data_IF_472534721499
#
_entry.id   IF_472534721499
#
_cell.length_a   1.000
_cell.length_b   1.000
_cell.length_c   1.000
_cell.angle_alpha   90.00
_cell.angle_beta   90.00
_cell.angle_gamma   90.00
#
_symmetry.space_group_name_H-M   'P 1'
#
loop_
_entity.id
_entity.type
_entity.pdbx_description
1 polymer ?
#
# COMPACT_ATOMS: atom_id res chain seq x y z
N UNK A 1 -35.44 -3.58 22.23
CA UNK A 1 -34.65 -3.84 23.43
C UNK A 1 -33.27 -3.64 22.74
N UNK A 2 -32.32 -2.91 23.19
CA UNK A 2 -31.01 -3.20 22.53
C UNK A 2 -30.45 -4.59 22.91
N UNK A 3 -29.74 -5.33 21.59
CA UNK A 3 -28.70 -6.29 21.99
C UNK A 3 -27.65 -6.30 23.67
N UNK A 4 -27.64 -7.13 23.71
CA UNK A 4 -26.65 -7.40 25.20
C UNK A 4 -25.14 -7.04 24.95
N UNK A 5 -24.89 -6.97 23.78
CA UNK A 5 -23.41 -6.58 23.03
C UNK A 5 -23.40 -5.13 23.67
N UNK A 6 -24.55 -4.11 23.78
CA UNK A 6 -24.63 -2.81 23.74
C UNK A 6 -24.63 -2.36 25.69
N UNK A 7 -24.89 -3.59 26.34
CA UNK A 7 -25.10 -3.43 27.57
C UNK A 7 -23.52 -3.72 28.36
N UNK A 8 -23.09 -4.13 27.98
CA UNK A 8 -21.77 -4.75 28.25
C UNK A 8 -20.64 -3.62 28.25
N UNK A 9 -20.12 -3.59 29.63
CA UNK A 9 -19.29 -1.87 29.42
C UNK A 9 -18.04 -2.17 28.69
N UNK A 10 -17.65 -1.96 27.59
CA UNK A 10 -16.67 -2.19 27.07
C UNK A 10 -15.14 -1.06 28.04
N UNK A 11 -14.43 -2.18 28.14
CA UNK A 11 -13.08 -1.64 28.79
C UNK A 11 -12.56 -0.92 28.26
N UNK A 12 -11.79 0.14 29.52
CA UNK A 12 -11.26 1.70 28.61
C UNK A 12 -10.45 0.90 27.38
N UNK A 13 -10.17 1.87 26.54
CA UNK A 13 -9.35 1.41 24.96
C UNK A 13 -8.22 1.49 25.63
N UNK A 14 -7.48 0.44 24.93
CA UNK A 14 -5.76 0.30 25.18
C UNK A 14 -5.37 0.96 24.69
N UNK A 15 -5.20 2.14 24.99
CA UNK A 15 -3.99 3.18 24.52
C UNK A 15 -2.48 2.63 24.22
N UNK A 16 -2.45 2.10 22.66
CA UNK A 16 -0.76 1.72 22.39
C UNK A 16 0.02 3.05 22.31
N UNK A 17 0.88 3.18 22.86
CA UNK A 17 1.52 4.54 22.79
C UNK A 17 2.59 4.17 21.62
N UNK A 18 3.02 3.08 20.76
CA UNK A 18 3.94 2.77 19.95
C UNK A 18 2.99 1.98 18.97
N UNK A 19 3.36 1.90 17.73
CA UNK A 19 2.99 1.19 16.73
C UNK A 19 3.74 1.11 15.64
N UNK A 20 3.75 -0.30 14.89
CA UNK A 20 4.54 -0.44 13.70
C UNK A 20 3.88 0.09 12.66
N UNK A 21 3.95 1.25 11.76
CA UNK A 21 3.92 1.01 10.50
C UNK A 21 4.73 0.61 9.27
N UNK A 22 4.32 -0.13 8.40
CA UNK A 22 4.84 -0.78 7.85
C UNK A 22 5.74 -0.21 6.69
N UNK A 23 4.74 0.95 6.01
CA UNK A 23 5.73 2.28 5.05
C UNK A 23 6.86 2.93 5.57
N UNK A 24 6.67 2.75 6.92
CA UNK A 24 8.27 3.70 7.99
C UNK A 24 9.95 2.48 8.21
N UNK A 25 9.28 1.35 7.58
CA UNK A 25 10.50 0.14 7.72
C UNK A 25 11.05 0.60 6.78
N UNK A 26 10.82 1.49 5.64
CA UNK A 26 11.72 1.47 4.72
C UNK A 26 12.88 2.59 4.83
N UNK A 27 13.21 3.06 5.53
CA UNK A 27 14.30 4.20 6.68
C UNK A 27 13.23 5.22 6.53
N UNK A 28 14.57 6.23 7.20
CA UNK A 28 14.06 7.45 7.53
C UNK A 28 13.57 8.51 6.33
N UNK A 29 12.36 7.67 4.93
CA UNK A 29 11.67 8.22 4.43
C UNK A 29 9.92 8.15 4.18
N UNK A 30 9.56 7.84 5.63
CA UNK A 30 8.22 7.81 5.64
C UNK A 30 7.49 9.21 4.93
N UNK A 31 6.69 8.19 4.66
CA UNK A 31 4.96 9.27 4.46
C UNK A 31 4.44 9.61 5.72
N UNK A 32 4.62 11.31 5.92
CA UNK A 32 4.48 11.70 7.02
C UNK A 32 2.87 12.42 6.03
N UNK A 33 2.24 12.64 6.68
CA UNK A 33 0.60 13.37 6.13
C UNK A 33 1.40 14.61 5.76
N UNK A 34 0.27 15.03 4.32
CA UNK A 34 0.73 16.07 3.98
C UNK A 34 0.58 17.42 4.76
N UNK A 35 1.83 17.40 5.25
CA UNK A 35 1.85 18.80 5.86
C UNK A 35 3.11 19.15 5.32
N UNK A 36 3.06 20.32 4.16
CA UNK A 36 3.76 21.03 3.79
C UNK A 36 5.15 20.65 2.92
N UNK A 37 4.83 20.13 1.48
CA UNK A 37 6.47 19.51 0.52
C UNK A 37 6.85 21.02 0.42
N UNK A 38 8.41 20.82 0.71
CA UNK A 38 9.18 22.05 0.50
C UNK A 38 9.83 20.95 -0.77
N UNK A 39 10.40 21.74 -1.71
CA UNK A 39 10.80 21.49 -3.02
C UNK A 39 12.22 20.63 -3.20
N UNK A 40 12.86 19.78 -1.87
CA UNK A 40 13.08 18.47 -2.04
C UNK A 40 12.71 17.33 -2.11
N UNK A 41 11.26 17.22 -1.79
CA UNK A 41 10.52 16.01 -1.93
C UNK A 41 9.75 15.59 -3.27
N UNK A 42 10.30 15.93 -4.29
CA UNK A 42 9.75 15.55 -5.75
C UNK A 42 9.61 14.44 -6.39
N UNK A 43 10.30 13.38 -5.90
CA UNK A 43 10.36 12.19 -6.29
C UNK A 43 8.77 11.18 -4.60
N UNK A 44 9.22 11.80 -3.92
CA UNK A 44 7.76 11.25 -2.78
C UNK A 44 5.88 11.95 -3.45
N UNK A 45 6.34 13.53 -3.54
CA UNK A 45 4.87 14.00 -3.93
C UNK A 45 4.77 13.30 -5.46
N UNK A 46 5.32 12.82 -6.63
CA UNK A 46 5.34 12.28 -7.63
C UNK A 46 4.49 10.69 -7.19
N UNK A 47 5.09 10.27 -6.41
CA UNK A 47 5.04 8.62 -6.00
C UNK A 47 3.07 8.58 -5.14
N UNK A 48 2.94 9.80 -4.15
CA UNK A 48 1.41 10.18 -3.91
C UNK A 48 0.69 10.22 -4.85
N UNK A 49 0.89 11.03 -5.97
CA UNK A 49 -0.03 11.34 -7.21
C UNK A 49 -0.36 10.33 -7.89
N UNK A 50 1.17 9.03 -8.24
CA UNK A 50 0.58 8.06 -8.78
C UNK A 50 -0.34 6.69 -7.82
N UNK A 51 -0.36 6.64 -7.13
CA UNK A 51 -0.52 6.21 -6.32
C UNK A 51 -2.28 6.62 -6.18
N UNK A 52 -2.38 8.01 -5.70
CA UNK A 52 -4.11 8.84 -5.48
C UNK A 52 -4.70 8.09 -7.21
N UNK A 53 -3.98 8.60 -8.52
CA UNK A 53 -4.06 7.62 -9.35
C UNK A 53 -4.86 6.59 -10.08
N UNK A 54 -3.83 5.47 -9.20
CA UNK A 54 -4.20 4.26 -9.40
C UNK A 54 -5.43 3.43 -8.29
N UNK A 55 -5.81 4.66 -7.07
CA UNK A 55 -6.93 4.33 -6.64
C UNK A 55 -8.27 4.80 -7.12
N UNK A 56 -8.18 5.39 -7.54
CA UNK A 56 -9.09 6.75 -8.27
C UNK A 56 -10.21 6.64 -9.26
N UNK A 57 -9.13 6.54 -10.20
CA UNK A 57 -9.33 6.17 -11.89
C UNK A 57 -10.09 5.12 -11.81
N UNK A 58 -9.35 3.86 -11.49
CA UNK A 58 -10.90 2.29 -11.26
C UNK A 58 -12.38 2.56 -11.60
N UNK A 59 -12.29 3.35 -10.54
CA UNK A 59 -14.17 4.05 -10.46
C UNK A 59 -14.74 4.25 -11.21
N UNK A 60 -14.00 5.22 -12.58
CA UNK A 60 -14.70 5.95 -13.52
C UNK A 60 -14.17 5.03 -14.53
N UNK A 61 -15.47 6.01 -16.00
CA UNK A 61 -15.04 5.53 -16.77
C UNK A 61 -13.30 5.77 -17.64
N UNK A 62 -12.96 4.80 -18.02
CA UNK A 62 -11.58 4.97 -18.62
C UNK A 62 -10.99 6.39 -19.83
N UNK A 63 -12.08 6.67 -20.83
CA UNK A 63 -12.28 7.99 -21.45
C UNK A 63 -12.44 9.09 -20.74
N UNK A 64 -12.46 9.22 -19.60
CA UNK A 64 -12.58 10.23 -18.28
C UNK A 64 -11.55 10.88 -17.87
N UNK A 65 -10.39 9.47 -17.27
CA UNK A 65 -9.14 9.77 -16.73
C UNK A 65 -8.80 10.78 -16.95
N UNK A 66 -8.35 11.37 -17.82
CA UNK A 66 -7.29 12.58 -18.21
C UNK A 66 -8.16 13.43 -17.74
N UNK A 67 -9.25 14.14 -18.45
CA UNK A 67 -10.12 14.95 -17.32
C UNK A 67 -10.25 15.29 -15.90
N UNK A 68 -9.88 14.06 -15.10
CA UNK A 68 -10.43 14.17 -13.84
C UNK A 68 -9.32 14.21 -12.90
N UNK A 69 -8.00 14.41 -13.91
CA UNK A 69 -6.83 14.44 -12.74
C UNK A 69 -6.87 15.71 -12.08
N UNK A 70 -6.96 17.02 -13.11
CA UNK A 70 -6.90 17.91 -11.98
C UNK A 70 -7.68 18.49 -10.91
N UNK A 71 -9.19 17.49 -11.01
CA UNK A 71 -10.48 17.53 -9.74
C UNK A 71 -9.44 16.90 -8.74
N UNK A 72 -9.32 15.70 -8.89
CA UNK A 72 -8.38 15.05 -7.81
C UNK A 72 -7.36 14.84 -7.31
N UNK A 73 -6.14 15.85 -7.81
CA UNK A 73 -5.21 16.65 -7.80
C UNK A 73 -5.97 17.69 -6.68
N UNK A 74 -6.28 18.56 -7.00
CA UNK A 74 -7.35 19.95 -6.11
C UNK A 74 -8.01 19.51 -4.77
N UNK A 75 -8.70 18.14 -5.32
CA UNK A 75 -9.50 17.56 -4.19
C UNK A 75 -8.22 17.02 -2.72
N UNK A 76 -7.20 16.53 -3.40
CA UNK A 76 -5.78 16.14 -2.41
C UNK A 76 -5.35 16.87 -1.97
N UNK A 77 -5.60 18.41 -2.26
CA UNK A 77 -4.48 19.64 -2.22
C UNK A 77 -3.30 19.76 -2.56
N UNK A 78 -3.06 18.69 -3.80
CA UNK A 78 -2.17 18.76 -4.31
C UNK A 78 -1.75 19.87 -5.73
N UNK A 79 -0.98 20.79 -5.56
CA UNK A 79 -0.38 21.59 -6.47
C UNK A 79 0.87 21.34 -6.74
N UNK A 80 0.84 20.82 -8.61
CA UNK A 80 2.16 20.67 -8.81
C UNK A 80 2.04 20.84 -10.65
N UNK A 81 3.08 20.99 -11.17
CA UNK A 81 3.28 21.68 -12.44
C UNK A 81 1.89 20.88 -13.70
N UNK A 82 2.17 21.31 -14.51
CA UNK A 82 0.92 20.43 -15.42
C UNK A 82 1.89 19.45 -16.03
N UNK A 83 3.29 19.47 -16.30
CA UNK A 83 4.35 18.44 -16.92
C UNK A 83 3.62 17.38 -15.83
N UNK A 84 4.34 17.85 -14.24
CA UNK A 84 4.53 16.34 -13.33
C UNK A 84 2.97 15.77 -13.57
N UNK A 85 1.88 16.68 -13.62
CA UNK A 85 0.34 15.29 -13.72
C UNK A 85 0.69 15.07 -14.92
N UNK A 86 0.94 15.32 -16.07
CA UNK A 86 1.25 14.73 -17.68
C UNK A 86 1.35 13.30 -17.03
N UNK A 87 3.07 13.66 -16.45
CA UNK A 87 3.93 12.07 -16.54
C UNK A 87 3.74 11.35 -15.36
N UNK A 88 2.60 11.81 -14.15
CA UNK A 88 2.40 11.12 -13.42
C UNK A 88 1.29 10.25 -14.01
N UNK A 89 0.33 11.28 -14.55
CA UNK A 89 -0.84 10.53 -15.39
C UNK A 89 -0.80 8.97 -16.19
N UNK A 90 0.35 9.54 -17.31
CA UNK A 90 0.62 8.20 -17.79
C UNK A 90 1.19 7.58 -17.27
N UNK A 91 2.20 7.40 -16.26
CA UNK A 91 2.64 6.47 -15.68
C UNK A 91 1.36 5.67 -14.89
N UNK A 92 0.47 6.01 -14.38
CA UNK A 92 -0.95 5.20 -13.65
C UNK A 92 -1.63 4.71 -15.54
N UNK A 93 -1.88 5.74 -16.03
CA UNK A 93 -2.52 5.02 -17.20
C UNK A 93 -1.81 3.76 -18.08
N UNK A 94 -0.24 3.40 -17.91
CA UNK A 94 0.13 2.48 -18.34
C UNK A 94 -0.02 1.22 -17.35
N UNK A 95 -0.07 1.38 -16.27
CA UNK A 95 -0.56 -0.07 -15.55
C UNK A 95 -1.91 -0.20 -15.56
N UNK A 96 -2.92 0.88 -15.18
CA UNK A 96 -4.22 0.41 -15.05
C UNK A 96 -4.72 -0.01 -17.57
N UNK A 97 -4.07 0.10 -18.00
CA UNK A 97 -4.53 -0.28 -19.45
C UNK A 97 -3.36 -1.36 -19.45
N UNK A 98 -2.83 -2.52 -18.72
CA UNK A 98 -1.97 -3.26 -19.14
C UNK A 98 -2.63 -4.45 -18.70
N UNK A 99 -3.20 -5.39 -19.93
CA UNK A 99 -4.05 -6.51 -19.58
C UNK A 99 -3.52 -7.77 -18.53
N UNK A 100 -2.58 -7.96 -18.10
CA UNK A 100 -2.31 -8.77 -17.53
C UNK A 100 -2.39 -8.15 -15.89
N UNK A 101 -2.79 -6.86 -15.66
CA UNK A 101 -3.18 -6.22 -14.72
C UNK A 101 -4.58 -5.95 -14.33
N UNK A 102 -5.52 -6.38 -15.53
CA UNK A 102 -7.09 -5.79 -15.40
C UNK A 102 -7.15 -6.47 -13.85
N UNK A 103 -7.24 -7.77 -13.53
CA UNK A 103 -7.75 -8.49 -12.54
C UNK A 103 -7.16 -7.58 -10.89
N UNK A 104 -6.42 -7.06 -11.65
CA UNK A 104 -5.97 -5.50 -9.80
C UNK A 104 -6.87 -4.75 -9.65
N UNK A 105 -7.66 -4.34 -10.79
CA UNK A 105 -8.00 -3.08 -10.67
C UNK A 105 -9.53 -3.41 -11.36
N UNK A 106 -10.29 -4.91 -10.83
CA UNK A 106 -11.34 -5.60 -11.25
C UNK A 106 -12.10 -4.75 -9.74
N UNK A 107 -13.20 -4.66 -10.61
CA UNK A 107 -14.39 -3.44 -9.14
C UNK A 107 -14.39 -4.47 -7.91
N UNK A 108 -14.53 -5.39 -7.65
CA UNK A 108 -14.31 -6.63 -6.38
C UNK A 108 -12.99 -6.56 -5.73
N UNK A 109 -12.08 -5.74 -6.33
CA UNK A 109 -10.87 -5.58 -5.68
C UNK A 109 -10.70 -4.41 -4.39
N UNK A 110 -9.79 -4.72 -3.35
CA UNK A 110 -10.11 -3.18 -2.21
C UNK A 110 -8.59 -2.39 -2.69
N UNK A 111 -9.09 -0.99 -2.44
CA UNK A 111 -7.95 -0.22 -2.77
C UNK A 111 -7.58 0.47 -1.44
N UNK A 112 -6.76 0.92 -0.95
CA UNK A 112 -6.61 1.77 0.59
C UNK A 112 -6.14 1.42 1.77
N UNK A 113 -6.33 -0.97 1.73
CA UNK A 113 -7.14 -1.05 2.87
C UNK A 113 -6.55 -0.96 4.09
N UNK A 114 -6.81 -0.02 4.92
CA UNK A 114 -6.74 0.27 6.37
C UNK A 114 -6.74 -1.22 7.13
N UNK A 115 -5.97 -1.09 8.18
CA UNK A 115 -5.52 -2.06 8.70
C UNK A 115 -5.15 -2.37 10.16
N UNK A 116 -5.03 -2.74 11.11
CA UNK A 116 -4.63 -2.48 12.18
C UNK A 116 -4.47 -4.30 13.13
N UNK A 117 -3.51 -4.69 13.48
CA UNK A 117 -2.77 -6.50 13.99
C UNK A 117 -1.60 -6.30 14.81
N UNK A 118 -2.07 -7.44 15.74
CA UNK A 118 -0.84 -7.68 16.38
C UNK A 118 -0.19 -9.32 16.13
N UNK A 119 1.17 -8.75 16.10
CA UNK A 119 1.98 -9.83 15.11
C UNK A 119 2.99 -10.56 16.23
N UNK A 120 2.34 -11.60 17.32
CA UNK A 120 3.85 -12.37 17.88
C UNK A 120 4.92 -12.26 17.52
N UNK A 121 4.99 -12.86 16.26
CA UNK A 121 6.68 -12.94 16.16
C UNK A 121 7.75 -11.30 16.12
N UNK A 122 6.76 -10.17 15.97
CA UNK A 122 7.10 -8.76 16.31
C UNK A 122 6.88 -7.96 17.66
N UNK A 123 6.19 -9.00 18.50
CA UNK A 123 6.04 -8.59 19.84
C UNK A 123 4.69 -8.05 20.16
N UNK A 124 4.43 -7.19 21.36
CA UNK A 124 2.75 -6.66 21.33
C UNK A 124 2.67 -5.77 20.67
N UNK A 125 3.15 -5.26 20.12
CA UNK A 125 3.24 -3.87 19.26
C UNK A 125 2.16 -3.80 18.17
N UNK A 126 1.27 -3.42 17.97
CA UNK A 126 0.39 -3.50 16.75
C UNK A 126 1.25 -2.82 15.55
N UNK A 127 0.50 -3.57 14.59
CA UNK A 127 1.38 -3.31 13.02
C UNK A 127 0.29 -2.28 12.97
N UNK A 128 0.21 -0.71 12.23
CA UNK A 128 -0.76 -0.34 11.29
C UNK A 128 -0.53 0.29 10.39
N UNK A 129 -0.96 0.05 9.50
CA UNK A 129 -0.64 0.32 8.08
C UNK A 129 -1.93 0.33 7.12
N UNK A 130 -1.43 0.76 5.44
CA UNK A 130 -2.82 0.59 4.92
C UNK A 130 -2.09 0.09 3.90
N UNK A 131 -3.08 -0.75 2.89
CA UNK A 131 -2.49 -2.12 1.93
C UNK A 131 -2.70 -1.18 0.25
N UNK A 132 -2.06 -0.96 -0.59
CA UNK A 132 -2.27 0.11 -2.05
C UNK A 132 -3.43 -0.96 -2.75
N UNK A 133 -3.41 -2.01 -2.60
CA UNK A 133 -4.39 -2.92 -3.16
C UNK A 133 -4.61 -4.15 -2.50
N UNK A 134 -5.66 -5.10 -2.78
CA UNK A 134 -5.88 -5.96 -1.62
C UNK A 134 -6.27 -6.65 -2.65
N UNK A 135 -6.61 -7.81 -3.48
CA UNK A 135 -7.28 -9.10 -3.91
C UNK A 135 -7.38 -10.10 -3.31
N UNK A 136 -9.24 -10.33 -3.24
CA UNK A 136 -9.25 -11.53 -2.65
C UNK A 136 -10.40 -11.81 -3.39
N UNK A 137 -9.55 -13.61 -3.24
CA UNK A 137 -10.47 -14.57 -3.84
C UNK A 137 -10.76 -15.96 -2.80
N UNK A 138 -11.22 -16.91 -3.03
CA UNK A 138 -12.07 -17.76 -1.98
C UNK A 138 -10.85 -18.29 -1.71
N UNK A 139 -10.03 -18.62 -1.91
CA UNK A 139 -8.38 -19.24 -1.24
C UNK A 139 -7.34 -18.53 -1.18
N UNK A 140 -7.20 -17.45 -1.97
CA UNK A 140 -5.90 -15.98 -1.71
C UNK A 140 -6.72 -14.71 -1.50
N UNK A 141 -5.08 -13.97 -0.67
CA UNK A 141 -5.20 -12.90 -0.50
C UNK A 141 -4.10 -12.19 -1.31
N UNK A 142 -4.18 -11.82 -2.17
CA UNK A 142 -2.26 -11.07 -3.35
C UNK A 142 -2.17 -9.49 -2.74
N UNK A 143 -1.77 -9.27 -1.87
CA UNK A 143 -1.32 -8.10 -1.62
C UNK A 143 -0.43 -7.47 -2.33
N UNK A 144 -0.62 -6.40 -3.11
CA UNK A 144 0.05 -5.75 -4.03
C UNK A 144 0.65 -4.26 -3.80
N UNK A 145 1.24 -3.35 -3.56
CA UNK A 145 1.71 -2.65 -3.21
C UNK A 145 2.82 -1.98 -4.45
N UNK A 146 2.72 -0.39 -4.75
CA UNK A 146 2.66 0.17 -5.84
C UNK A 146 4.49 0.89 -5.50
N UNK A 147 5.35 0.75 -6.44
CA UNK A 147 6.91 1.45 -6.37
C UNK A 147 7.19 2.24 -7.41
N UNK A 148 7.06 3.43 -7.34
CA UNK A 148 7.53 5.08 -8.39
C UNK A 148 8.73 5.14 -8.62
N UNK A 149 9.83 4.05 -7.84
CA UNK A 149 11.38 3.97 -8.06
C UNK A 149 11.57 4.00 -9.78
N UNK A 150 12.19 4.96 -9.97
CA UNK A 150 13.24 5.03 -11.15
C UNK A 150 14.26 4.08 -11.61
N UNK A 151 14.79 3.00 -10.16
CA UNK A 151 15.27 2.11 -10.79
C UNK A 151 14.87 0.82 -10.09
N UNK A 152 14.27 0.32 -10.99
CA UNK A 152 13.52 -1.20 -11.15
C UNK A 152 14.74 -2.54 -10.59
N UNK A 153 14.81 -2.74 -9.30
CA UNK A 153 15.54 -3.93 -9.16
C UNK A 153 15.70 -5.47 -10.40
N UNK A 154 15.74 -5.97 -10.57
CA UNK A 154 16.51 -6.96 -11.99
C UNK A 154 15.85 -8.40 -10.62
N UNK A 155 16.28 -8.64 -10.05
CA UNK A 155 15.70 -9.39 -8.78
C UNK A 155 14.66 -9.41 -7.64
N UNK A 156 14.28 -10.41 -6.81
CA UNK A 156 14.19 -10.14 -5.46
C UNK A 156 15.45 -9.97 -4.82
N UNK A 157 16.82 -10.07 -5.22
CA UNK A 157 17.88 -9.91 -4.22
C UNK A 157 18.35 -8.63 -4.53
N UNK A 158 17.57 -7.87 -5.12
CA UNK A 158 18.19 -6.24 -5.18
C UNK A 158 16.69 -5.41 -4.44
N UNK A 159 15.81 -6.10 -3.97
CA UNK A 159 14.52 -5.51 -3.68
C UNK A 159 15.23 -4.75 -2.30
N UNK A 160 15.19 -3.52 -2.00
CA UNK A 160 15.62 -3.00 -0.54
C UNK A 160 15.00 -3.85 0.90
N UNK A 161 16.19 -4.17 1.73
CA UNK A 161 15.66 -4.69 2.77
C UNK A 161 13.95 -4.06 3.40
N UNK A 162 13.86 -2.25 3.26
CA UNK A 162 12.95 -1.83 3.96
C UNK A 162 11.97 -2.15 3.17
N UNK A 163 11.90 -2.58 1.73
CA UNK A 163 10.36 -3.35 0.96
C UNK A 163 9.85 -4.35 1.54
N UNK A 164 10.85 -5.40 1.39
CA UNK A 164 10.94 -6.61 1.76
C UNK A 164 10.19 -6.51 2.97
N UNK A 165 10.42 -5.70 4.59
CA UNK A 165 10.27 -5.57 5.90
C UNK A 165 8.64 -4.91 5.83
N UNK A 166 8.48 -4.11 4.56
CA UNK A 166 7.15 -4.05 4.41
C UNK A 166 5.93 -4.58 3.97
N UNK A 167 6.47 -5.21 2.88
CA UNK A 167 5.96 -6.88 2.40
C UNK A 167 5.77 -7.98 3.79
N UNK A 168 6.62 -8.22 4.22
CA UNK A 168 6.75 -9.44 5.49
C UNK A 168 5.61 -8.66 6.57
N UNK A 169 5.67 -7.50 6.89
CA UNK A 169 4.71 -7.16 7.81
C UNK A 169 3.17 -7.07 6.65
N UNK A 170 2.59 -6.64 6.01
CA UNK A 170 1.56 -6.83 5.50
C UNK A 170 0.85 -8.29 5.80
N UNK A 171 2.64 -9.19 5.01
CA UNK A 171 1.79 -10.48 5.01
C UNK A 171 1.38 -11.45 6.20
N UNK A 172 2.18 -11.03 7.29
CA UNK A 172 2.09 -11.36 9.02
C UNK A 172 0.56 -10.81 9.19
N UNK A 173 0.21 -9.80 9.26
CA UNK A 173 -0.61 -8.87 9.44
C UNK A 173 -2.27 -9.41 8.53
N UNK A 174 -1.53 -10.04 7.30
CA UNK A 174 -3.09 -10.75 6.60
C UNK A 174 -3.35 -12.16 6.94
N UNK A 175 -2.16 -12.74 7.19
CA UNK A 175 -2.22 -14.21 7.62
C UNK A 175 -3.10 -14.30 8.69
N UNK A 176 -3.03 -13.34 9.68
CA UNK A 176 -4.14 -12.94 11.05
C UNK A 176 -5.24 -12.62 10.33
N UNK A 177 -5.65 -11.80 9.69
CA UNK A 177 -7.19 -11.74 9.35
C UNK A 177 -7.22 -12.54 8.23
N UNK A 178 -7.26 -13.37 7.53
CA UNK A 178 -7.48 -14.28 6.75
C UNK A 178 -6.69 -15.87 6.83
N UNK A 179 -7.12 -16.24 8.31
CA UNK A 179 -6.13 -17.81 8.33
C UNK A 179 -6.18 -19.05 7.95
N UNK A 180 -7.13 -19.11 6.74
CA UNK A 180 -7.62 -19.75 6.04
C UNK A 180 -7.42 -19.62 4.50
N UNK A 181 -6.66 -18.50 4.08
CA UNK A 181 -6.28 -18.27 2.58
C UNK A 181 -4.58 -18.06 2.71
N UNK A 182 -4.30 -18.47 1.37
CA UNK A 182 -3.23 -18.15 0.72
C UNK A 182 -2.74 -16.88 0.69
N UNK A 183 -1.75 -16.63 1.54
CA UNK A 183 -1.26 -15.05 1.46
C UNK A 183 -0.23 -15.01 -0.10
N UNK A 184 -0.02 -14.26 -0.78
CA UNK A 184 0.35 -13.84 -2.19
C UNK A 184 0.61 -12.64 -1.90
N UNK A 185 2.32 -12.04 -2.26
CA UNK A 185 2.82 -11.20 -2.34
C UNK A 185 3.05 -10.34 -3.62
N UNK A 186 3.21 -8.71 -3.75
CA UNK A 186 3.24 -8.64 -5.29
C UNK A 186 3.91 -7.18 -5.00
N UNK A 187 4.71 -6.76 -5.58
CA UNK A 187 5.43 -5.15 -5.92
C UNK A 187 5.07 -4.91 -7.73
N UNK A 188 4.04 -3.76 -7.77
CA UNK A 188 4.13 -3.33 -9.07
C UNK A 188 5.47 -2.14 -9.59
N UNK A 189 6.25 -2.25 -10.32
CA UNK A 189 6.82 -0.81 -10.20
C UNK A 189 6.68 -0.37 -11.12
N UNK A 190 6.40 1.07 -10.70
CA UNK A 190 4.96 1.50 -11.78
C UNK A 190 5.81 2.25 -13.22
N UNK A 191 7.21 2.44 -13.01
CA UNK A 191 8.11 2.83 -13.93
C UNK A 191 7.55 2.09 -15.10
N UNK A 192 8.05 0.98 -14.86
CA UNK A 192 8.27 -0.56 -15.91
C UNK A 192 6.82 -1.07 -16.37
N UNK A 193 6.17 -0.60 -15.25
CA UNK A 193 4.80 -1.53 -15.10
C UNK A 193 4.87 -3.54 -15.30
N UNK A 194 5.77 -3.39 -14.54
CA UNK A 194 6.14 -4.64 -14.18
C UNK A 194 5.61 -5.19 -12.68
N UNK A 195 5.32 -6.56 -12.67
CA UNK A 195 5.06 -7.21 -11.16
C UNK A 195 6.13 -8.50 -10.52
N UNK A 196 6.66 -7.80 -9.89
CA UNK A 196 7.73 -8.71 -9.48
C UNK A 196 6.82 -9.28 -8.06
N UNK A 197 6.44 -10.88 -8.05
CA UNK A 197 6.12 -11.85 -7.24
C UNK A 197 7.38 -11.73 -5.96
N UNK A 198 7.12 -11.44 -4.80
CA UNK A 198 7.63 -11.48 -3.87
C UNK A 198 7.96 -13.29 -2.63
N UNK A 199 8.22 -13.89 -2.57
CA UNK A 199 8.22 -14.70 -1.33
C UNK A 199 7.79 -14.62 -0.35
N UNK A 200 6.80 -14.92 0.52
CA UNK A 200 6.19 -14.49 1.33
C UNK A 200 7.46 -15.28 2.86
N UNK A 201 7.81 -16.25 2.80
CA UNK A 201 8.31 -16.51 4.09
C UNK A 201 9.50 -15.45 4.10
N UNK A 202 10.20 -15.20 3.13
CA UNK A 202 11.31 -14.35 2.69
C UNK A 202 11.15 -13.03 3.45
N UNK A 203 10.01 -12.42 2.91
CA UNK A 203 9.59 -11.38 3.13
C UNK A 203 9.23 -11.19 5.01
N UNK A 204 8.07 -11.97 5.23
CA UNK A 204 7.98 -12.35 6.96
C UNK A 204 9.57 -12.83 7.86
N UNK A 205 10.13 -13.40 7.07
CA UNK A 205 11.74 -13.89 8.37
C UNK A 205 12.28 -12.20 8.28
N UNK A 206 12.05 -11.19 7.37
CA UNK A 206 12.96 -10.34 7.08
C UNK A 206 12.01 -8.82 8.50
N UNK A 207 11.43 -9.41 8.48
CA UNK A 207 10.64 -8.26 10.04
C UNK A 207 11.03 -9.46 11.28
N UNK A 208 11.60 -10.52 11.29
CA UNK A 208 12.25 -11.19 12.62
C UNK A 208 13.03 -9.99 13.43
N UNK A 209 14.29 -9.66 12.56
CA UNK A 209 14.96 -8.39 12.64
C UNK A 209 14.48 -7.30 13.46
N UNK A 210 13.13 -6.63 13.62
CA UNK A 210 12.44 -5.44 14.22
C UNK A 210 12.06 -6.23 15.93
N UNK A 211 12.64 -7.22 16.35
CA UNK A 211 12.57 -7.50 17.77
C UNK A 211 13.38 -6.17 18.07
N UNK A 212 13.02 -5.29 18.96
CA UNK A 212 13.43 -3.90 19.52
C UNK A 212 14.95 -4.37 20.24
N UNK A 213 16.34 -3.66 19.27
CA UNK A 213 17.02 -3.09 20.76
C UNK A 213 16.47 -1.90 21.60
#
# INVERSE_FOLDING_TARGET
KLPQIFKENLGTPVKFEKFINPSNLMGSKSIQRIDKVTEGDGGKLFGTIVHLLLEKLPKSNSTDWQNLVPNLLKWAEINVSEETQIRAYKQAENILKKPSFEFIFAPDTLAEVQFSTIVESVGEIPIVGVIDRLVLSQDSALIIDFKTNQEVPSSIDEVPLGVLKQMGAYAASMQKVFPKKNIELGIIWTHSAELMKIDVNRAVSSIGSLRMT
#
